data_IF_734786956543
#
_entry.id   IF_734786956543
#
_cell.length_a   1.000
_cell.length_b   1.000
_cell.length_c   1.000
_cell.angle_alpha   90.00
_cell.angle_beta   90.00
_cell.angle_gamma   90.00
#
_symmetry.space_group_name_H-M   'P 1'
#
loop_
_entity.id
_entity.type
_entity.pdbx_description
1 polymer ?
#
# COMPACT_ATOMS: atom_id res chain seq x y z
N UNK A 1 8.31 12.75 -7.44
CA UNK A 1 8.20 11.97 -5.73
C UNK A 1 7.25 11.28 -5.30
N UNK A 2 6.83 10.17 -4.55
CA UNK A 2 5.95 9.22 -4.40
C UNK A 2 5.79 9.60 -2.68
N UNK A 3 5.07 9.69 -2.37
CA UNK A 3 4.84 10.05 -0.89
C UNK A 3 3.55 9.00 -0.41
N UNK A 4 3.54 7.97 0.49
CA UNK A 4 3.12 7.24 1.52
C UNK A 4 2.75 7.82 3.09
N UNK A 5 0.90 7.30 3.07
CA UNK A 5 0.94 7.14 4.16
C UNK A 5 0.57 6.16 4.92
N UNK A 6 0.68 5.46 5.97
CA UNK A 6 -0.06 4.28 6.31
C UNK A 6 -0.88 4.52 7.95
N UNK A 7 -2.23 4.09 8.04
CA UNK A 7 -2.62 3.99 9.54
C UNK A 7 -3.00 2.77 9.53
N UNK A 8 -3.15 2.22 10.56
CA UNK A 8 -3.59 0.70 11.01
C UNK A 8 -5.26 1.20 11.61
N UNK A 9 -6.01 0.04 11.44
CA UNK A 9 -7.45 0.62 11.52
C UNK A 9 -8.18 -0.89 12.04
N UNK A 10 -8.40 -1.19 13.52
CA UNK A 10 -8.96 -2.15 14.04
C UNK A 10 -10.45 -1.59 14.95
N UNK A 11 -11.65 -2.37 14.41
CA UNK A 11 -12.79 -2.23 14.87
C UNK A 11 -12.86 -2.48 16.55
N UNK A 12 -12.16 -3.43 16.76
CA UNK A 12 -11.99 -4.49 17.96
C UNK A 12 -11.39 -3.35 19.16
N UNK A 13 -10.54 -2.30 18.49
CA UNK A 13 -9.40 -1.52 19.98
C UNK A 13 -10.27 -0.21 19.31
N UNK A 14 -11.12 0.22 19.71
CA UNK A 14 -11.12 1.53 19.49
C UNK A 14 -10.62 2.76 20.20
N UNK A 15 -9.46 2.47 20.47
CA UNK A 15 -8.78 3.75 20.96
C UNK A 15 -6.98 3.43 19.76
N UNK A 16 -6.95 2.11 19.74
CA UNK A 16 -5.70 1.53 19.25
C UNK A 16 -5.54 2.03 17.41
N UNK A 17 -5.68 3.02 16.55
CA UNK A 17 -5.20 3.62 16.03
C UNK A 17 -4.02 3.94 16.12
N UNK A 18 -2.88 3.25 15.84
CA UNK A 18 -1.53 3.40 16.14
C UNK A 18 -1.31 4.40 15.14
N UNK A 19 0.14 4.83 15.38
CA UNK A 19 0.45 6.39 14.51
C UNK A 19 0.29 6.41 13.40
N UNK A 20 0.16 7.20 12.38
CA UNK A 20 0.41 7.35 10.88
C UNK A 20 1.94 7.42 11.10
N UNK A 21 2.21 6.71 9.99
CA UNK A 21 3.60 6.05 9.20
C UNK A 21 3.44 6.99 8.11
N UNK A 22 4.87 7.79 7.78
CA UNK A 22 5.09 8.05 6.51
C UNK A 22 6.34 7.87 5.55
N UNK A 23 6.26 7.42 4.13
CA UNK A 23 7.61 7.22 4.04
C UNK A 23 7.47 7.93 2.37
N UNK A 24 8.78 8.51 1.67
CA UNK A 24 8.60 8.96 0.81
C UNK A 24 9.72 8.37 -0.34
N UNK A 25 10.02 8.48 -1.73
CA UNK A 25 10.91 8.63 -2.45
C UNK A 25 11.23 8.95 -4.00
N UNK A 26 12.43 9.56 -4.62
CA UNK A 26 11.61 10.42 -5.55
C UNK A 26 11.78 9.12 -6.81
N UNK A 27 10.82 10.44 -7.43
CA UNK A 27 10.62 9.23 -8.80
C UNK A 27 11.87 9.00 -9.95
N UNK A 28 13.01 8.55 -9.23
CA UNK A 28 14.31 7.98 -10.02
C UNK A 28 14.13 6.17 -10.57
N UNK A 29 14.22 5.85 -11.78
CA UNK A 29 13.65 4.35 -12.05
C UNK A 29 14.31 3.34 -11.19
N UNK A 30 14.30 2.44 -11.60
CA UNK A 30 13.93 1.77 -10.12
C UNK A 30 14.22 1.86 -8.80
N UNK A 31 13.59 2.49 -8.42
CA UNK A 31 13.47 2.85 -6.72
C UNK A 31 11.85 2.51 -6.37
N UNK A 32 11.94 1.56 -5.17
CA UNK A 32 11.49 0.83 -4.70
C UNK A 32 10.88 1.31 -3.51
N UNK A 33 9.72 1.48 -2.92
CA UNK A 33 8.77 1.39 -1.34
C UNK A 33 8.17 -0.02 -1.04
N UNK A 34 8.36 -0.19 -0.16
CA UNK A 34 7.78 -1.69 0.12
C UNK A 34 6.62 -2.11 1.47
N UNK A 35 5.59 -1.77 1.62
CA UNK A 35 4.61 -2.36 3.09
C UNK A 35 4.23 -3.50 3.05
N UNK A 36 4.57 -3.82 4.49
CA UNK A 36 4.09 -5.50 4.53
C UNK A 36 4.46 -5.38 6.34
N UNK A 37 4.80 -6.18 6.90
CA UNK A 37 5.22 -6.62 8.16
C UNK A 37 6.74 -6.91 8.59
N UNK A 38 7.33 -7.06 7.43
CA UNK A 38 9.03 -7.13 7.65
C UNK A 38 9.84 -5.31 7.91
N UNK A 39 10.30 -5.75 8.87
CA UNK A 39 10.52 -3.94 9.08
C UNK A 39 11.84 -3.87 9.01
N UNK A 40 13.08 -4.98 8.32
CA UNK A 40 13.96 -5.13 7.69
C UNK A 40 13.80 -4.56 6.43
N UNK A 41 12.69 -4.96 5.80
CA UNK A 41 12.78 -4.12 3.88
C UNK A 41 11.44 -3.30 3.86
N UNK A 42 10.42 -3.49 4.68
CA UNK A 42 9.30 -2.56 4.23
C UNK A 42 9.53 -1.21 5.06
N UNK A 43 9.97 0.11 4.20
CA UNK A 43 9.69 1.38 5.00
C UNK A 43 8.54 1.37 5.52
N UNK A 44 7.17 0.91 5.56
CA UNK A 44 6.46 1.03 6.34
C UNK A 44 5.81 -0.07 6.47
N UNK A 45 5.64 -0.66 7.98
CA UNK A 45 5.47 -1.76 8.56
C UNK A 45 4.72 -2.04 9.34
N UNK A 46 3.84 -2.64 8.93
CA UNK A 46 2.46 -3.17 10.03
C UNK A 46 2.91 -3.81 11.45
N UNK A 47 1.90 -3.93 12.15
CA UNK A 47 2.30 -5.06 13.42
C UNK A 47 2.46 -6.39 12.96
N UNK A 48 3.80 -6.59 13.84
CA UNK A 48 4.27 -7.92 12.98
C UNK A 48 3.40 -9.51 13.79
N UNK A 49 2.21 -9.37 14.04
CA UNK A 49 1.12 -10.01 14.58
C UNK A 49 -0.38 -10.13 13.76
N UNK A 50 -0.28 -9.27 13.18
CA UNK A 50 -1.02 -8.97 12.05
C UNK A 50 -0.64 -10.08 10.70
N UNK A 51 -1.34 -10.93 11.20
CA UNK A 51 -1.05 -12.37 9.95
C UNK A 51 -1.29 -12.35 8.30
N UNK A 52 -2.65 -11.44 8.46
CA UNK A 52 -3.14 -11.21 7.30
C UNK A 52 -2.31 -9.72 6.61
N UNK A 53 -1.29 -9.54 6.67
CA UNK A 53 -0.47 -8.63 6.06
C UNK A 53 0.83 -9.60 5.85
N UNK A 54 1.26 -9.96 5.09
CA UNK A 54 2.19 -10.66 4.41
C UNK A 54 3.50 -9.99 4.74
N UNK A 55 4.21 -10.44 4.60
CA UNK A 55 6.03 -9.59 4.94
C UNK A 55 6.05 -8.70 4.16
N UNK A 56 6.34 -8.99 3.04
CA UNK A 56 6.23 -8.13 1.68
C UNK A 56 4.78 -8.13 1.21
N UNK A 57 4.05 -6.96 1.33
CA UNK A 57 2.65 -7.08 0.57
C UNK A 57 2.04 -6.11 -0.25
N UNK A 58 2.54 -5.12 -0.49
CA UNK A 58 2.49 -4.38 -1.58
C UNK A 58 4.12 -3.55 -1.95
N UNK A 59 4.33 -3.67 -3.42
CA UNK A 59 5.74 -3.21 -3.76
C UNK A 59 4.90 -1.93 -4.65
N UNK A 60 6.25 -0.91 -4.32
CA UNK A 60 5.85 0.28 -5.46
C UNK A 60 7.05 0.31 -5.84
N UNK A 61 7.23 0.54 -7.59
CA UNK A 61 7.74 0.49 -8.16
C UNK A 61 8.17 1.93 -9.28
N UNK A 62 9.22 2.28 -9.02
CA UNK A 62 9.06 3.28 -10.48
C UNK A 62 9.87 3.29 -11.26
N UNK A 63 9.11 3.23 -12.80
CA UNK A 63 9.69 2.85 -13.82
C UNK A 63 10.56 3.82 -14.56
N UNK A 64 11.14 3.25 -15.64
CA UNK A 64 12.19 4.32 -16.33
C UNK A 64 11.79 5.52 -16.58
N UNK A 65 10.46 5.85 -17.06
CA UNK A 65 9.88 7.37 -17.38
C UNK A 65 9.22 7.97 -16.18
N UNK A 66 10.15 7.43 -15.17
CA UNK A 66 9.46 7.83 -13.36
C UNK A 66 7.88 7.85 -13.40
N UNK A 67 7.44 6.94 -14.32
CA UNK A 67 5.78 6.28 -13.63
C UNK A 67 6.05 5.25 -12.38
N UNK A 68 5.31 5.14 -11.42
CA UNK A 68 4.73 4.51 -10.58
C UNK A 68 3.70 3.71 -10.93
N UNK A 69 3.97 2.09 -10.03
CA UNK A 69 3.12 0.90 -10.12
C UNK A 69 3.17 0.62 -8.74
N UNK A 70 2.17 0.13 -8.46
CA UNK A 70 1.61 -1.04 -7.33
C UNK A 70 1.53 -2.51 -7.24
N UNK A 71 2.24 -3.28 -7.08
CA UNK A 71 1.84 -4.78 -7.00
C UNK A 71 1.90 -5.68 -5.71
N UNK A 72 0.55 -6.27 -5.55
CA UNK A 72 0.15 -7.10 -4.56
C UNK A 72 1.03 -8.44 -4.84
N UNK A 73 2.14 -8.28 -4.23
CA UNK A 73 2.78 -9.35 -4.09
C UNK A 73 2.30 -10.60 -3.70
N UNK A 74 2.27 -11.25 -4.70
CA UNK A 74 2.18 -13.22 -4.77
C UNK A 74 3.16 -13.91 -3.22
N UNK A 75 2.34 -14.06 -2.34
CA UNK A 75 3.11 -14.45 -0.87
C UNK A 75 3.23 -16.13 -0.90
N UNK A 76 3.15 -17.00 -0.12
CA UNK A 76 3.23 -18.40 -0.19
C UNK A 76 1.41 -18.96 -0.16
N UNK A 77 0.74 -18.10 0.01
CA UNK A 77 -0.75 -18.74 0.53
C UNK A 77 -1.55 -18.50 -1.63
N UNK A 78 -1.69 -19.57 -1.45
CA UNK A 78 -2.85 -19.95 -3.15
C UNK A 78 -3.91 -18.96 -2.81
N UNK A 79 -4.42 -18.95 -1.69
CA UNK A 79 -5.85 -17.86 -1.31
C UNK A 79 -4.68 -17.03 -0.15
N UNK A 80 -5.09 -15.42 -0.42
CA UNK A 80 -4.23 -14.52 0.50
C UNK A 80 -5.66 -14.17 1.98
N UNK A 81 -5.23 -14.50 3.12
CA UNK A 81 -6.21 -13.98 4.60
C UNK A 81 -6.83 -12.23 4.31
N UNK A 82 -6.35 -11.56 2.87
CA UNK A 82 -6.69 -10.55 2.81
C UNK A 82 -7.22 -10.28 1.60
N UNK A 83 -7.73 -9.11 1.57
CA UNK A 83 -7.53 -8.55 -0.08
C UNK A 83 -7.22 -7.18 0.24
N UNK A 84 -7.12 -6.40 -1.10
CA UNK A 84 -6.74 -5.02 -1.21
C UNK A 84 -7.45 -4.25 -2.29
N UNK A 85 -8.04 -3.21 -1.37
CA UNK A 85 -8.74 -2.11 -2.26
C UNK A 85 -8.02 -1.12 -2.97
N UNK A 86 -8.36 -1.13 -4.25
CA UNK A 86 -7.59 0.58 -4.67
C UNK A 86 -8.58 1.73 -4.72
N UNK A 87 -8.80 2.91 -4.06
CA UNK A 87 -9.58 3.93 -4.25
C UNK A 87 -8.94 5.25 -4.73
N UNK A 88 -8.83 5.58 -6.57
CA UNK A 88 -8.01 6.67 -7.25
C UNK A 88 -9.16 7.90 -6.71
N UNK A 89 -8.48 8.92 -6.15
CA UNK A 89 -8.99 10.37 -6.25
C UNK A 89 -9.73 10.77 -7.10
N UNK A 90 -11.03 11.12 -7.17
CA UNK A 90 -12.06 11.59 -8.31
C UNK A 90 -12.74 10.31 -8.67
N UNK A 91 -12.36 9.46 -8.19
CA UNK A 91 -13.22 7.92 -8.83
C UNK A 91 -14.51 7.89 -7.71
N UNK A 92 -15.44 7.18 -7.96
CA UNK A 92 -16.79 6.99 -6.56
C UNK A 92 -16.42 5.52 -5.91
N UNK A 93 -15.81 4.42 -6.68
CA UNK A 93 -15.80 3.51 -6.10
C UNK A 93 -14.22 3.01 -6.06
N UNK A 94 -13.89 2.01 -4.98
CA UNK A 94 -12.88 1.32 -4.71
C UNK A 94 -12.80 0.01 -5.99
N UNK A 95 -11.80 -0.41 -6.44
CA UNK A 95 -11.41 -0.98 -7.05
C UNK A 95 -10.43 -2.34 -6.21
N UNK A 96 -10.72 -3.76 -6.82
CA UNK A 96 -10.05 -4.38 -6.03
C UNK A 96 -9.21 -4.69 -6.88
N UNK A 97 -8.00 -4.84 -6.13
CA UNK A 97 -6.73 -5.15 -7.01
C UNK A 97 -6.35 -6.52 -6.65
N UNK A 98 -6.07 -7.68 -7.67
CA UNK A 98 -6.23 -9.14 -7.63
C UNK A 98 -4.85 -9.33 -6.94
N UNK A 99 -4.82 -10.52 -6.10
CA UNK A 99 -3.50 -11.16 -5.55
C UNK A 99 -2.58 -11.37 -6.72
N UNK A 100 -1.53 -11.04 -6.93
CA UNK A 100 -0.35 -10.56 -7.83
C UNK A 100 -0.60 -9.70 -8.91
N UNK A 101 -1.72 -8.69 -8.79
CA UNK A 101 -2.04 -7.82 -9.66
C UNK A 101 -1.26 -6.61 -9.37
N UNK A 102 -1.18 -5.82 -10.63
CA UNK A 102 -0.61 -4.39 -10.83
C UNK A 102 -1.04 -3.10 -11.23
N UNK A 103 -0.91 -2.16 -10.27
CA UNK A 103 -1.86 -0.96 -11.01
C UNK A 103 -0.92 0.23 -11.36
N UNK A 104 -1.28 0.82 -12.16
CA UNK A 104 -0.36 1.96 -12.54
C UNK A 104 -1.14 3.14 -11.83
N UNK A 105 0.24 4.33 -11.12
CA UNK A 105 -0.29 4.96 -10.63
C UNK A 105 -0.44 6.57 -11.63
N UNK A 106 -1.19 7.08 -11.76
CA UNK A 106 -1.34 8.38 -12.76
C UNK A 106 -0.60 9.53 -12.19
N UNK A 107 0.30 9.78 -12.98
CA UNK A 107 1.06 11.56 -12.31
C UNK A 107 0.37 12.24 -11.77
N UNK A 108 1.17 12.52 -10.87
CA UNK A 108 -0.06 14.03 -10.08
C UNK A 108 -1.13 13.12 -9.52
N UNK A 109 -1.46 12.00 -9.34
CA UNK A 109 -2.62 11.34 -8.45
C UNK A 109 -2.63 11.26 -7.40
N UNK A 110 -3.56 10.71 -6.78
CA UNK A 110 -3.47 10.57 -5.51
C UNK A 110 -4.81 9.35 -5.29
N UNK A 111 -4.80 8.75 -3.83
CA UNK A 111 -5.38 7.68 -3.54
C UNK A 111 -5.47 7.09 -2.58
N UNK A 112 -6.17 5.84 -2.13
CA UNK A 112 -6.11 4.93 -1.08
C UNK A 112 -5.86 3.07 -1.48
N UNK A 113 -5.28 2.45 -1.10
CA UNK A 113 -4.76 1.21 -0.68
C UNK A 113 -5.38 0.58 0.55
N UNK A 114 -6.39 -0.26 0.68
CA UNK A 114 -6.83 -0.79 1.95
C UNK A 114 -6.21 -2.65 1.92
N UNK A 115 -5.91 -2.99 2.52
CA UNK A 115 -5.64 -4.08 3.02
C UNK A 115 -6.45 -4.42 3.93
N UNK A 116 -7.44 -4.88 3.47
CA UNK A 116 -8.37 -5.80 4.64
C UNK A 116 -8.28 -7.22 5.01
N UNK A 117 -8.49 -7.49 5.91
CA UNK A 117 -8.59 -8.07 6.99
C UNK A 117 -9.60 -8.87 6.21
N UNK A 118 -9.78 -10.49 6.11
CA UNK A 118 -11.33 -11.04 5.63
C UNK A 118 -12.10 -11.82 6.61
N UNK A 119 -11.17 -11.81 8.21
CA UNK A 119 -11.39 -12.85 9.00
C UNK A 119 -12.05 -11.56 10.53
N UNK A 120 -11.46 -10.57 10.41
CA UNK A 120 -11.58 -9.56 11.61
C UNK A 120 -12.13 -8.38 11.15
N UNK A 121 -12.31 -7.31 12.07
CA UNK A 121 -12.52 -5.83 11.58
C UNK A 121 -11.36 -5.19 11.42
N UNK A 122 -10.08 -5.09 10.45
CA UNK A 122 -8.94 -4.71 10.67
C UNK A 122 -8.54 -4.79 9.33
N UNK A 123 -7.79 -3.27 8.95
CA UNK A 123 -7.40 -3.18 7.63
C UNK A 123 -6.08 -1.93 7.86
N UNK A 124 -5.27 -1.87 6.89
CA UNK A 124 -4.05 -1.01 6.65
C UNK A 124 -4.44 -0.09 5.70
N UNK A 125 -4.61 0.80 5.99
CA UNK A 125 -4.38 1.73 4.92
C UNK A 125 -3.84 2.49 4.57
N UNK A 126 -3.58 2.45 3.31
CA UNK A 126 -2.24 3.46 2.73
C UNK A 126 -2.26 4.14 1.69
N UNK A 127 -2.32 5.09 2.15
CA UNK A 127 -2.34 6.76 1.22
C UNK A 127 -1.22 7.05 0.16
N UNK A 128 -1.83 7.45 -0.77
CA UNK A 128 -0.95 7.69 -2.16
C UNK A 128 -0.52 9.21 -2.86
N UNK A 129 0.37 9.47 -3.39
CA UNK A 129 0.34 11.11 -3.70
C UNK A 129 1.46 10.91 -4.28
N UNK A 130 1.40 11.22 -5.82
CA UNK A 130 2.37 10.70 -6.53
C UNK A 130 2.42 12.27 -7.07
N UNK A 131 3.72 13.34 -6.46
CA UNK A 131 3.77 14.23 -6.87
C UNK A 131 4.58 14.54 -7.99
N UNK A 132 4.39 15.68 -9.10
CA UNK A 132 5.38 15.87 -10.54
C UNK A 132 6.00 16.67 -10.30
N UNK A 133 7.12 17.24 -10.46
CA UNK A 133 7.43 18.63 -10.87
C UNK A 133 7.35 19.39 -12.18
N UNK A 134 6.39 19.80 -12.05
CA UNK A 134 6.97 20.39 -13.63
C UNK A 134 8.05 21.48 -13.72
N UNK A 135 9.13 20.81 -14.65
CA UNK A 135 10.02 21.32 -14.87
C UNK A 135 9.90 22.38 -15.53
#
# INVERSE_FOLDING_TARGET
>A
MLELTMATVSAEDAGATAGMLMADAPSDPGTVLRVGRDRAVCRLASPDDWLFVSRVHLEFLCGPDGSWQVTWLRGSHAEPPSEVLLTLAGLPMAQPLPYGGTARLAPGGSGELVIQDRTAPRSVNVGFYHEVHAA
#
